data_IF_192306066033
#
_entry.id   IF_192306066033
#
_cell.length_a   1.000
_cell.length_b   1.000
_cell.length_c   1.000
_cell.angle_alpha   90.00
_cell.angle_beta   90.00
_cell.angle_gamma   90.00
#
_symmetry.space_group_name_H-M   'P 1'
#
loop_
_entity.id
_entity.type
_entity.pdbx_description
1 polymer ?
#
# COMPACT_ATOMS: atom_id res chain seq x y z
N UNK A 1 17.37 20.75 -5.31
CA UNK A 1 15.74 20.45 -5.06
C UNK A 1 15.33 18.88 -5.52
N UNK A 2 15.00 17.85 -4.72
CA UNK A 2 13.97 17.03 -4.72
C UNK A 2 12.97 17.13 -5.16
N UNK A 3 12.86 17.01 -6.44
CA UNK A 3 11.23 17.24 -6.99
C UNK A 3 10.20 16.13 -5.86
N UNK A 4 8.89 16.96 -5.65
CA UNK A 4 7.96 16.13 -5.46
C UNK A 4 7.99 14.84 -5.96
N UNK A 5 7.68 13.96 -5.41
CA UNK A 5 7.07 12.30 -6.52
C UNK A 5 5.54 12.75 -6.53
N UNK A 6 5.28 12.33 -7.90
CA UNK A 6 3.51 12.80 -8.26
C UNK A 6 3.97 11.32 -9.09
N UNK A 7 1.96 11.27 -9.21
CA UNK A 7 1.81 9.48 -10.31
C UNK A 7 2.36 10.23 -11.45
N UNK A 8 2.67 11.34 -12.15
CA UNK A 8 3.39 11.51 -13.43
C UNK A 8 4.60 11.11 -13.45
N UNK A 9 5.42 11.71 -12.82
CA UNK A 9 6.98 11.44 -12.11
C UNK A 9 7.27 9.81 -12.16
N UNK A 10 6.25 9.15 -11.72
CA UNK A 10 6.33 7.50 -11.89
C UNK A 10 6.68 6.96 -13.03
N UNK A 11 8.05 6.08 -12.79
CA UNK A 11 8.47 5.41 -13.82
C UNK A 11 7.26 4.52 -14.69
N UNK A 12 7.50 3.99 -15.86
CA UNK A 12 5.99 3.14 -16.61
C UNK A 12 6.05 2.26 -16.01
N UNK A 13 7.34 1.29 -15.84
CA UNK A 13 7.35 -0.06 -14.84
C UNK A 13 6.77 -0.14 -13.59
N UNK A 14 6.34 0.85 -12.72
CA UNK A 14 6.18 1.16 -11.41
C UNK A 14 4.48 1.46 -11.49
N UNK A 15 4.12 1.83 -12.63
CA UNK A 15 3.08 2.03 -13.54
C UNK A 15 2.44 1.00 -13.50
N UNK A 16 2.81 -0.45 -14.63
CA UNK A 16 2.61 -1.55 -15.00
C UNK A 16 2.24 -2.31 -13.80
N UNK A 17 3.76 -2.32 -12.53
CA UNK A 17 3.05 -3.31 -11.92
C UNK A 17 2.35 -3.02 -10.70
N UNK A 18 2.31 -1.45 -10.48
CA UNK A 18 1.02 -1.25 -9.93
C UNK A 18 -0.35 -1.55 -10.40
N UNK A 19 -0.83 -1.33 -12.03
CA UNK A 19 -2.23 -2.06 -12.32
C UNK A 19 -2.45 -2.95 -12.67
N UNK A 20 -1.49 -4.31 -12.76
CA UNK A 20 -1.07 -5.19 -12.85
C UNK A 20 -1.80 -5.85 -11.59
N UNK A 21 -1.02 -5.20 -10.11
CA UNK A 21 -1.33 -5.64 -8.52
C UNK A 21 -2.53 -5.19 -8.29
N UNK A 22 -2.89 -4.13 -8.09
CA UNK A 22 -3.89 -3.65 -8.03
C UNK A 22 -5.33 -2.99 -8.86
N UNK A 23 -5.30 -2.72 -9.84
CA UNK A 23 -5.90 -2.42 -10.69
C UNK A 23 -5.97 -1.10 -11.72
N UNK A 24 -6.38 -0.85 -12.64
CA UNK A 24 -6.19 0.23 -13.86
C UNK A 24 -6.38 1.23 -12.99
N UNK A 25 -4.83 2.82 -12.95
CA UNK A 25 -5.76 3.57 -12.28
C UNK A 25 -5.73 3.63 -10.76
N UNK A 26 -5.67 2.96 -10.15
CA UNK A 26 -5.79 2.52 -8.93
C UNK A 26 -4.43 3.52 -7.92
N UNK A 27 -3.39 3.67 -9.10
CA UNK A 27 -2.05 3.88 -7.98
C UNK A 27 -2.31 5.58 -8.16
N UNK A 28 -3.19 6.06 -9.16
CA UNK A 28 -3.16 7.49 -9.41
C UNK A 28 -4.02 7.99 -8.35
N UNK A 29 -4.90 7.40 -7.60
CA UNK A 29 -5.38 7.34 -6.62
C UNK A 29 -4.69 7.66 -5.16
N UNK A 30 -3.94 7.31 -4.98
CA UNK A 30 -2.81 7.23 -3.75
C UNK A 30 -2.03 8.58 -3.70
N UNK A 31 -1.68 9.42 -4.86
CA UNK A 31 -1.49 10.55 -4.72
C UNK A 31 -2.16 11.97 -4.36
N UNK A 32 -2.10 12.21 -3.10
CA UNK A 32 -2.60 13.59 -2.42
C UNK A 32 -1.84 14.65 -2.76
N UNK A 33 -2.35 15.49 -3.12
CA UNK A 33 -1.33 17.29 -3.45
C UNK A 33 -0.70 16.96 -1.84
N UNK A 34 -1.66 17.03 -0.56
CA UNK A 34 -0.83 16.95 0.63
C UNK A 34 0.24 16.30 1.11
N UNK A 35 0.31 15.01 0.23
CA UNK A 35 1.37 14.42 1.08
C UNK A 35 2.62 14.22 0.31
N UNK A 36 3.65 14.47 0.65
CA UNK A 36 5.25 13.77 0.09
C UNK A 36 5.50 12.30 0.43
N UNK A 37 5.15 11.80 -0.78
CA UNK A 37 5.92 10.72 -1.03
C UNK A 37 6.59 10.05 -1.49
N UNK A 38 7.22 9.11 -0.54
CA UNK A 38 8.44 7.96 -0.68
C UNK A 38 8.33 6.74 -1.98
N UNK A 39 9.34 6.89 -2.37
CA UNK A 39 9.15 5.45 -3.25
C UNK A 39 10.61 4.52 -3.12
N UNK A 40 10.37 3.53 -2.73
CA UNK A 40 11.57 2.30 -2.81
C UNK A 40 11.42 1.11 -3.89
N UNK A 41 11.96 1.09 -4.72
CA UNK A 41 12.09 0.33 -5.86
C UNK A 41 13.09 -1.17 -5.31
N UNK A 42 12.85 -2.25 -5.72
CA UNK A 42 13.34 -3.71 -5.84
C UNK A 42 13.89 -3.86 -7.16
N UNK A 43 15.14 -4.01 -7.76
CA UNK A 43 15.26 -4.52 -9.13
C UNK A 43 16.13 -5.67 -8.73
N UNK A 44 16.36 -6.77 -9.52
CA UNK A 44 17.10 -7.57 -9.90
C UNK A 44 17.95 -7.63 -11.83
N UNK A 45 18.74 -8.10 -11.87
CA UNK A 45 19.39 -8.33 -13.45
C UNK A 45 18.37 -7.09 -14.33
N UNK A 46 18.37 -5.67 -13.55
CA UNK A 46 17.62 -4.86 -14.20
C UNK A 46 16.46 -4.66 -14.50
N UNK A 47 15.94 -6.01 -14.00
CA UNK A 47 14.30 -5.62 -13.80
C UNK A 47 13.70 -5.18 -12.86
N UNK A 48 12.62 -4.46 -13.07
CA UNK A 48 11.60 -4.28 -11.99
C UNK A 48 10.50 -4.80 -11.22
N UNK A 49 11.10 -5.78 -10.14
CA UNK A 49 10.50 -6.59 -9.48
C UNK A 49 9.00 -5.80 -8.45
N UNK A 50 9.66 -4.97 -8.02
CA UNK A 50 8.06 -4.44 -6.86
C UNK A 50 8.59 -3.03 -6.39
N UNK A 51 7.63 -2.71 -5.81
CA UNK A 51 8.02 -1.57 -4.85
C UNK A 51 6.87 -1.03 -3.90
N UNK A 52 7.47 -0.11 -2.57
CA UNK A 52 6.69 0.31 -1.47
C UNK A 52 6.30 1.65 -1.98
N UNK A 53 5.24 2.11 -1.86
CA UNK A 53 5.15 3.76 -1.65
C UNK A 53 4.32 3.89 -0.29
N UNK A 54 4.91 5.24 0.47
CA UNK A 54 4.75 5.53 1.42
C UNK A 54 5.09 7.03 1.97
N UNK A 55 4.38 7.55 2.90
CA UNK A 55 4.52 8.92 3.18
C UNK A 55 4.42 8.97 4.79
N UNK A 56 4.78 9.97 5.24
CA UNK A 56 4.68 10.77 6.71
C UNK A 56 3.19 12.03 6.58
N UNK A 57 2.54 11.16 7.71
CA UNK A 57 1.35 12.50 8.19
C UNK A 57 2.20 13.10 9.97
N UNK A 58 2.34 14.35 9.37
CA UNK A 58 2.76 14.94 10.98
C UNK A 58 1.25 15.57 11.26
N UNK A 59 0.92 14.65 12.27
CA UNK A 59 -0.34 15.12 13.10
C UNK A 59 -0.24 15.96 13.99
N UNK A 60 -0.83 17.42 13.44
CA UNK A 60 -0.61 18.41 14.21
C UNK A 60 -1.87 18.56 15.39
N UNK A 61 -1.78 17.23 15.86
CA UNK A 61 -2.27 16.49 17.44
C UNK A 61 -0.94 17.55 18.19
N UNK A 62 -1.61 17.59 19.93
CA UNK A 62 -0.88 18.43 20.52
C UNK A 62 0.54 18.13 20.88
N UNK A 63 0.85 16.65 20.65
CA UNK A 63 1.94 16.12 20.94
C UNK A 63 2.85 15.98 19.46
N UNK A 64 2.59 16.45 18.35
CA UNK A 64 3.92 16.38 17.22
C UNK A 64 4.13 15.15 16.91
N UNK A 65 3.14 13.96 16.98
CA UNK A 65 3.02 12.03 16.56
C UNK A 65 3.51 12.61 15.15
N UNK A 66 4.68 11.68 14.82
CA UNK A 66 4.66 11.43 13.53
C UNK A 66 4.39 9.89 12.93
N UNK A 67 3.05 10.13 11.96
CA UNK A 67 2.91 8.30 11.69
C UNK A 67 3.39 8.44 10.10
N UNK A 68 3.88 7.51 10.25
CA UNK A 68 4.30 6.91 8.34
C UNK A 68 2.96 6.09 8.04
N UNK A 69 2.80 6.07 7.00
CA UNK A 69 1.51 5.27 5.95
C UNK A 69 2.15 4.64 4.82
N UNK A 70 1.95 3.18 4.89
CA UNK A 70 2.34 2.62 3.44
C UNK A 70 1.34 2.30 2.78
N UNK A 71 1.38 3.45 1.38
CA UNK A 71 0.04 3.25 0.82
C UNK A 71 0.09 2.33 0.06
N UNK A 72 1.06 1.76 -0.28
CA UNK A 72 0.59 0.47 -1.18
C UNK A 72 1.88 -0.38 -1.23
N UNK A 73 2.24 -2.09 -1.22
CA UNK A 73 3.28 -2.38 -1.42
C UNK A 73 2.85 -3.65 -2.93
N UNK A 74 3.52 -3.21 -3.67
CA UNK A 74 3.32 -4.30 -5.21
C UNK A 74 4.58 -5.05 -5.28
N UNK A 75 4.24 -6.23 -5.92
CA UNK A 75 5.03 -7.12 -6.44
C UNK A 75 4.79 -7.56 -7.48
N UNK A 76 5.58 -7.68 -8.61
CA UNK A 76 5.20 -8.44 -10.19
C UNK A 76 4.63 -9.56 -9.66
N UNK A 77 3.51 -10.14 -10.09
CA UNK A 77 3.11 -11.81 -10.29
C UNK A 77 3.99 -12.54 -10.36
N UNK A 78 5.30 -12.68 -11.53
CA UNK A 78 5.84 -13.69 -11.51
C UNK A 78 7.37 -13.36 -10.86
N UNK A 79 7.03 -12.66 -9.75
CA UNK A 79 8.13 -12.46 -8.37
C UNK A 79 7.27 -12.58 -7.43
N UNK A 80 6.13 -12.69 -7.42
CA UNK A 80 5.57 -13.37 -6.12
C UNK A 80 5.80 -14.59 -5.46
N UNK A 81 5.56 -14.50 -4.22
CA UNK A 81 6.76 -16.08 -2.92
C UNK A 81 7.42 -16.24 -2.82
N UNK A 82 8.33 -14.99 -3.35
CA UNK A 82 10.15 -15.04 -3.30
C UNK A 82 10.16 -14.34 -2.20
N UNK A 83 9.42 -13.74 -1.27
CA UNK A 83 9.71 -12.74 -0.10
C UNK A 83 9.96 -11.38 -0.19
N UNK A 84 9.67 -10.51 -1.76
CA UNK A 84 10.23 -9.55 -1.69
C UNK A 84 8.98 -8.68 -1.58
N UNK A 85 7.91 -8.89 -1.28
CA UNK A 85 7.02 -8.33 -0.64
C UNK A 85 7.06 -7.75 1.04
N UNK A 86 7.85 -8.62 1.17
CA UNK A 86 8.27 -9.02 3.01
C UNK A 86 9.41 -8.09 3.03
N UNK A 87 10.24 -8.06 2.07
CA UNK A 87 11.68 -7.22 2.29
C UNK A 87 11.59 -5.75 2.18
N UNK A 88 10.48 -5.08 1.00
CA UNK A 88 10.16 -3.93 0.46
C UNK A 88 9.24 -3.36 1.99
N UNK A 89 8.36 -4.05 2.67
CA UNK A 89 7.65 -3.52 3.55
C UNK A 89 8.26 -3.13 4.65
N UNK A 90 9.70 -4.44 5.28
CA UNK A 90 10.60 -4.12 6.01
C UNK A 90 11.42 -3.09 5.85
N UNK A 91 11.82 -2.92 4.50
CA UNK A 91 12.82 -1.56 4.03
C UNK A 91 12.14 -0.50 4.49
N UNK A 92 10.49 -0.26 4.17
CA UNK A 92 9.63 0.87 4.30
C UNK A 92 9.90 1.02 6.04
N UNK A 93 9.78 -0.22 6.68
CA UNK A 93 9.00 0.01 8.20
C UNK A 93 10.89 0.92 8.54
N UNK A 94 11.92 0.51 8.33
CA UNK A 94 13.52 0.70 8.53
C UNK A 94 13.18 2.19 8.48
N UNK A 95 12.91 2.79 7.07
CA UNK A 95 12.96 4.04 7.05
C UNK A 95 11.76 5.23 7.68
N UNK A 96 10.85 4.43 8.10
CA UNK A 96 10.26 5.17 8.86
C UNK A 96 10.30 5.31 10.79
N UNK A 97 10.87 3.93 11.02
CA UNK A 97 11.72 4.07 12.45
C UNK A 97 12.54 4.86 12.00
N UNK A 98 13.56 4.80 11.52
CA UNK A 98 14.96 6.06 10.96
C UNK A 98 14.46 7.84 11.14
N UNK A 99 13.13 7.80 10.46
CA UNK A 99 12.73 9.40 10.33
C UNK A 99 12.24 9.65 11.94
N UNK A 100 11.93 8.87 12.99
CA UNK A 100 11.34 8.85 14.38
C UNK A 100 9.27 8.91 13.72
N UNK A 101 9.00 7.78 13.17
CA UNK A 101 8.24 7.68 13.03
C UNK A 101 7.42 6.68 14.67
N UNK A 102 6.16 7.39 15.53
CA UNK A 102 5.53 6.88 16.43
C UNK A 102 4.98 5.80 16.35
N UNK A 103 4.08 6.10 14.90
CA UNK A 103 2.86 4.91 14.68
C UNK A 103 3.39 4.56 12.86
N UNK A 104 3.24 3.37 12.91
CA UNK A 104 3.26 3.27 11.31
C UNK A 104 1.64 2.49 10.74
N UNK A 105 1.15 2.92 10.14
CA UNK A 105 -0.31 2.19 9.39
C UNK A 105 0.11 1.52 7.71
N UNK A 106 -0.68 0.64 7.76
CA UNK A 106 -0.83 0.23 6.48
C UNK A 106 -2.55 -0.31 6.42
N UNK A 107 -3.14 -0.27 5.23
CA UNK A 107 -4.39 -0.65 4.98
C UNK A 107 -4.33 -1.66 4.55
N UNK A 108 -5.25 -2.37 4.62
CA UNK A 108 -5.29 -3.97 3.96
C UNK A 108 -6.83 -3.98 2.77
N UNK A 109 -6.75 -4.07 1.44
CA UNK A 109 -7.39 -4.47 0.64
C UNK A 109 -8.35 -5.66 0.81
N UNK A 110 -9.59 -6.20 1.07
CA UNK A 110 -9.99 -7.52 1.32
C UNK A 110 -11.90 -6.68 0.74
N UNK A 111 -11.43 -8.28 -0.59
CA UNK A 111 -13.13 -7.84 -1.26
C UNK A 111 -14.31 -8.72 0.22
N UNK A 112 -15.40 -7.85 0.19
CA UNK A 112 -16.82 -8.19 0.73
C UNK A 112 -16.96 -9.71 0.95
N UNK A 113 -16.55 -10.20 -0.10
CA UNK A 113 -17.37 -11.57 0.11
C UNK A 113 -15.89 -12.69 0.33
N UNK A 114 -15.98 -13.37 1.10
CA UNK A 114 -14.46 -14.18 2.03
C UNK A 114 -14.68 -15.72 0.73
N UNK A 115 -14.69 -15.24 -0.95
CA UNK A 115 -14.46 -16.24 -1.87
C UNK A 115 -13.09 -16.43 -2.62
N UNK A 116 -12.30 -15.17 -2.29
CA UNK A 116 -11.21 -15.64 -3.30
C UNK A 116 -9.97 -15.61 -3.12
N UNK A 117 -9.84 -15.85 -1.36
CA UNK A 117 -8.53 -16.36 -0.63
C UNK A 117 -7.98 -17.60 -1.06
N UNK A 118 -8.51 -18.44 -2.34
CA UNK A 118 -7.99 -19.73 -2.89
C UNK A 118 -8.02 -19.60 -4.48
N UNK A 119 -8.07 -18.39 -5.15
CA UNK A 119 -8.15 -18.05 -6.39
C UNK A 119 -6.23 -17.86 -7.13
N UNK A 120 -6.16 -18.66 -7.81
CA UNK A 120 -5.12 -18.59 -8.45
C UNK A 120 -5.03 -17.18 -9.12
N UNK A 121 -4.32 -15.93 -9.26
CA UNK A 121 -4.08 -14.71 -9.24
C UNK A 121 -4.72 -14.04 -8.70
N UNK A 122 -5.68 -13.90 -7.70
CA UNK A 122 -5.61 -13.40 -6.60
C UNK A 122 -4.60 -13.10 -5.93
N UNK A 123 -4.20 -11.64 -5.81
CA UNK A 123 -2.81 -11.21 -5.14
C UNK A 123 -3.65 -11.58 -3.50
N UNK A 124 -2.36 -12.47 -2.99
CA UNK A 124 -2.51 -12.08 -1.04
C UNK A 124 -1.94 -11.00 -0.69
N UNK A 125 -2.49 -9.72 -1.33
CA UNK A 125 -2.39 -8.58 -0.42
C UNK A 125 -2.27 -9.24 1.03
N UNK A 126 -1.00 -8.54 1.19
CA UNK A 126 -0.48 -8.59 3.07
C UNK A 126 -1.62 -9.36 3.35
N UNK A 127 -1.43 -10.73 3.52
CA UNK A 127 -1.92 -11.45 4.57
C UNK A 127 -1.66 -11.55 5.59
N UNK A 128 -3.03 -11.42 6.33
CA UNK A 128 -3.08 -10.85 7.58
C UNK A 128 -1.86 -11.71 9.39
N UNK A 129 -1.99 -12.94 8.57
CA UNK A 129 -0.82 -13.56 8.88
C UNK A 129 1.00 -12.72 8.86
N UNK A 130 1.42 -12.14 7.50
CA UNK A 130 2.65 -11.56 7.86
C UNK A 130 2.48 -9.90 8.24
N UNK A 131 1.73 -9.50 8.42
CA UNK A 131 1.30 -8.25 9.01
C UNK A 131 1.11 -8.25 10.69
N UNK A 132 0.49 -9.36 11.16
CA UNK A 132 0.79 -9.99 12.42
C UNK A 132 2.15 -10.09 12.57
N UNK A 133 3.31 -11.05 11.95
CA UNK A 133 4.42 -11.45 11.69
C UNK A 133 5.42 -10.18 12.24
N UNK A 134 4.93 -9.05 11.31
CA UNK A 134 5.82 -7.46 11.28
C UNK A 134 5.57 -7.11 12.19
N UNK A 135 4.40 -7.14 12.67
CA UNK A 135 3.79 -6.59 14.40
C UNK A 135 3.04 -5.81 14.34
N UNK A 136 2.28 -5.30 13.17
CA UNK A 136 1.05 -4.99 12.66
C UNK A 136 0.00 -5.60 13.78
N UNK A 137 -0.66 -4.82 14.45
CA UNK A 137 -1.93 -5.01 15.28
C UNK A 137 -3.30 -4.50 14.09
N UNK A 138 -4.95 -4.82 14.54
CA UNK A 138 -5.19 -4.54 14.14
C UNK A 138 -5.89 -3.65 14.80
N UNK A 139 -6.72 -2.44 14.24
CA UNK A 139 -7.49 -1.14 14.41
C UNK A 139 -8.69 -0.93 14.03
N UNK A 140 -8.96 -0.89 12.40
CA UNK A 140 -10.49 -0.47 12.39
C UNK A 140 -10.81 -1.81 10.91
N UNK A 141 -12.36 -1.55 10.63
CA UNK A 141 -12.56 -2.25 9.48
C UNK A 141 -14.13 -0.93 9.09
N UNK A 142 -13.62 -0.60 7.59
CA UNK A 142 -14.38 0.49 6.79
C UNK A 142 -14.83 -0.16 5.53
N UNK A 143 -15.89 0.02 5.41
CA UNK A 143 -16.72 -0.15 4.63
C UNK A 143 -16.83 1.12 3.58
N UNK A 144 -16.93 1.23 2.10
CA UNK A 144 -17.14 1.94 0.89
C UNK A 144 -15.73 2.93 1.00
N UNK A 145 -14.76 2.79 1.44
CA UNK A 145 -13.69 3.54 1.80
C UNK A 145 -13.39 3.93 0.43
N UNK A 146 -13.48 2.67 -0.30
CA UNK A 146 -12.79 2.80 -1.93
C UNK A 146 -14.11 3.45 -2.49
N UNK A 147 -15.13 3.41 -2.94
CA UNK A 147 -15.88 3.52 -3.39
C UNK A 147 -16.13 5.21 -4.10
N UNK A 148 -16.06 5.92 -3.17
CA UNK A 148 -15.82 7.68 -3.71
C UNK A 148 -14.94 7.93 -4.61
N UNK A 149 -13.75 7.03 -4.49
CA UNK A 149 -12.43 7.32 -4.79
C UNK A 149 -12.16 6.53 -6.54
N UNK A 150 -12.79 5.40 -6.24
CA UNK A 150 -13.23 4.41 -7.86
C UNK A 150 -14.16 5.08 -8.90
N UNK A 151 -15.26 6.37 -7.96
CA UNK A 151 -16.08 6.57 -8.91
C UNK A 151 -15.87 8.33 -9.68
N UNK A 152 -14.64 8.66 -8.67
CA UNK A 152 -13.92 9.87 -8.87
C UNK A 152 -13.23 9.52 -10.14
N UNK A 153 -12.31 8.69 -10.04
CA UNK A 153 -10.91 7.88 -10.83
C UNK A 153 -11.72 6.75 -11.78
N UNK A 154 -12.35 6.39 -12.08
CA UNK A 154 -13.10 5.18 -12.58
C UNK A 154 -11.94 4.24 -12.62
N UNK A 155 -11.63 3.93 -11.68
CA UNK A 155 -10.78 2.67 -11.63
C UNK A 155 -11.01 1.47 -11.04
N UNK A 156 -10.89 0.25 -12.09
CA UNK A 156 -11.65 -1.11 -11.77
C UNK A 156 -10.65 -2.31 -10.72
N UNK A 157 -11.33 -2.31 -9.71
CA UNK A 157 -10.74 -3.12 -8.55
C UNK A 157 -10.37 -4.96 -9.02
N UNK A 158 -9.55 -4.65 -9.27
CA UNK A 158 -8.56 -6.48 -9.39
C UNK A 158 -8.39 -7.32 -8.18
N UNK A 159 -9.42 -6.62 -7.25
CA UNK A 159 -10.01 -7.56 -5.38
C UNK A 159 -11.09 -8.08 -6.00
N UNK A 160 -11.92 -7.33 -6.02
CA UNK A 160 -13.57 -7.38 -5.66
C UNK A 160 -14.09 -7.47 -7.45
N UNK A 161 -13.35 -7.17 -8.21
CA UNK A 161 -13.85 -6.83 -10.02
C UNK A 161 -15.18 -6.14 -10.01
N UNK A 162 -15.65 -4.89 -8.98
CA UNK A 162 -16.31 -3.76 -8.97
C UNK A 162 -15.96 -2.65 -9.74
N UNK A 163 -17.04 -2.07 -10.29
CA UNK A 163 -17.13 -0.45 -10.27
C UNK A 163 -17.96 -0.21 -10.38
N UNK A 164 -18.34 0.86 -8.91
CA UNK A 164 -17.20 1.35 -8.17
C UNK A 164 -16.99 0.13 -7.27
N UNK A 165 -15.70 0.68 -6.72
CA UNK A 165 -14.65 -0.89 -5.61
C UNK A 165 -15.51 -0.82 -4.33
N UNK A 166 -15.48 -2.20 -4.13
CA UNK A 166 -16.56 -2.31 -2.76
C UNK A 166 -15.69 -2.82 -2.31
N UNK A 167 -14.37 -3.14 -1.91
CA UNK A 167 -13.40 -3.74 -1.08
C UNK A 167 -13.74 -3.48 0.43
N UNK A 168 -13.42 -3.78 1.35
CA UNK A 168 -12.92 -3.67 2.60
C UNK A 168 -12.01 -2.98 2.96
N UNK A 169 -11.68 -1.69 3.99
CA UNK A 169 -10.32 -1.04 3.78
C UNK A 169 -10.30 -2.20 5.42
N UNK A 170 -9.33 -2.62 5.50
CA UNK A 170 -8.76 -3.19 7.19
C UNK A 170 -7.73 -2.14 7.74
N UNK A 171 -7.59 -1.46 8.22
CA UNK A 171 -6.69 -0.66 9.05
C UNK A 171 -6.17 -1.39 10.14
N UNK A 172 -4.30 -1.49 9.66
CA UNK A 172 -3.46 -1.48 10.71
C UNK A 172 -1.96 -1.33 11.37
N UNK A 173 -2.14 -1.37 12.18
CA UNK A 173 -0.70 -0.28 12.81
C UNK A 173 0.07 -1.26 13.57
N UNK A 174 1.50 -0.34 13.98
CA UNK A 174 2.47 -0.75 14.79
C UNK A 174 2.49 0.85 15.76
N UNK A 175 2.57 0.39 16.76
CA UNK A 175 2.95 1.51 18.17
C UNK A 175 3.79 1.73 18.25
N UNK A 176 4.78 2.83 18.52
CA UNK A 176 6.28 2.66 19.42
C UNK A 176 5.94 2.38 20.68
N UNK A 177 5.43 2.24 21.00
CA UNK A 177 4.52 2.31 22.91
C UNK A 177 4.29 1.18 23.26
N UNK A 178 4.78 -0.23 22.83
CA UNK A 178 4.71 -1.66 23.31
C UNK A 178 6.04 -2.21 23.89
#
# INVERSE_FOLDING_TARGET
MQGKLTYASLPVEIKKIGNTALGLGFLKTLFLDAHTYHLMIKISDGIFIGFVLYHFENSRTEQGKVVGVIDCVCVAPAYRKEGFGTLLTFGALRKMSAYGADRVEITLKAPNSGQRDGESGVPLVGSEGILKQFGFHFVSVAEDHWVLKSKKYGYDCVFCGNKPDSCLSILYAIDSSY
#
